data_IF_623284315435
#
_entry.id   IF_623284315435
#
_cell.length_a   1.000
_cell.length_b   1.000
_cell.length_c   1.000
_cell.angle_alpha   90.00
_cell.angle_beta   90.00
_cell.angle_gamma   90.00
#
_symmetry.space_group_name_H-M   'P 1'
#
loop_
_entity.id
_entity.type
_entity.pdbx_description
1 polymer ?
#
# COMPACT_ATOMS: atom_id res chain seq x y z
N UNK A 1 -9.20 20.89 -1.67
CA UNK A 1 -8.15 20.74 -2.69
C UNK A 1 -8.08 19.04 -3.27
N UNK A 2 -7.99 18.14 -4.17
CA UNK A 2 -8.24 16.90 -4.67
C UNK A 2 -7.37 16.68 -5.27
N UNK A 3 -6.47 15.57 -4.59
CA UNK A 3 -5.40 14.89 -5.84
C UNK A 3 -5.90 13.38 -5.53
N UNK A 4 -5.89 12.64 -7.00
CA UNK A 4 -6.22 11.54 -7.10
C UNK A 4 -4.33 10.80 -7.93
N UNK A 5 -3.69 9.85 -7.53
CA UNK A 5 -3.02 8.88 -8.46
C UNK A 5 -3.69 8.25 -9.56
N UNK A 6 -3.62 7.88 -10.50
CA UNK A 6 -3.66 7.07 -11.27
C UNK A 6 -3.55 5.88 -10.84
N UNK A 7 -4.70 4.77 -11.47
CA UNK A 7 -4.47 3.28 -10.61
C UNK A 7 -4.81 2.64 -11.77
N UNK A 8 -4.26 0.91 -11.72
CA UNK A 8 -4.50 0.21 -12.93
C UNK A 8 -5.75 -0.40 -12.64
N UNK A 9 -6.07 -1.76 -13.75
CA UNK A 9 -7.46 -2.19 -14.07
C UNK A 9 -6.84 -3.81 -13.80
N UNK A 10 -7.39 -4.69 -13.55
CA UNK A 10 -7.29 -5.71 -13.87
C UNK A 10 -9.05 -6.55 -14.49
N UNK A 11 -9.30 -6.73 -15.89
CA UNK A 11 -10.61 -6.61 -16.47
C UNK A 11 -11.30 -5.29 -15.98
N UNK A 12 -12.45 -5.76 -14.77
CA UNK A 12 -13.34 -4.71 -14.15
C UNK A 12 -12.94 -4.50 -13.01
N UNK A 13 -11.71 -5.08 -12.16
CA UNK A 13 -11.59 -5.02 -10.77
C UNK A 13 -10.56 -3.77 -10.85
N UNK A 14 -10.76 -2.99 -9.93
CA UNK A 14 -9.53 -1.40 -9.43
C UNK A 14 -8.60 -2.16 -8.35
N UNK A 15 -7.62 -2.40 -8.68
CA UNK A 15 -6.65 -3.08 -8.25
C UNK A 15 -6.58 -4.56 -8.27
N UNK A 16 -6.07 -5.05 -7.45
CA UNK A 16 -5.97 -6.71 -6.84
C UNK A 16 -7.01 -7.35 -5.57
N UNK A 17 -6.79 -8.25 -5.80
CA UNK A 17 -7.81 -8.95 -4.52
C UNK A 17 -7.39 -10.00 -3.99
N UNK A 18 -7.22 -10.15 -2.92
CA UNK A 18 -6.55 -11.45 -1.87
C UNK A 18 -7.49 -12.81 -1.52
N UNK A 19 -8.85 -12.27 -2.17
CA UNK A 19 -9.33 -13.54 -2.22
C UNK A 19 -9.65 -14.38 -3.44
N UNK A 20 -8.81 -13.94 -4.40
CA UNK A 20 -8.30 -14.39 -5.49
C UNK A 20 -6.43 -15.29 -5.56
N UNK A 21 -6.25 -15.33 -4.32
CA UNK A 21 -5.14 -16.19 -4.35
C UNK A 21 -5.06 -17.68 -3.78
N UNK A 22 -4.34 -17.91 -4.45
CA UNK A 22 -4.37 -19.78 -4.49
C UNK A 22 -4.58 -20.94 -3.26
N UNK A 23 -3.81 -20.51 -2.06
CA UNK A 23 -3.85 -20.60 -0.73
C UNK A 23 -4.70 -20.37 -0.28
N UNK A 24 -5.33 -21.14 0.95
CA UNK A 24 -6.01 -20.61 2.03
C UNK A 24 -5.71 -19.00 2.85
N UNK A 25 -4.35 -19.71 3.34
CA UNK A 25 -3.21 -18.78 4.46
C UNK A 25 -3.32 -17.23 3.22
N UNK A 26 -3.00 -17.37 2.08
CA UNK A 26 -3.00 -15.89 1.52
C UNK A 26 -4.63 -15.80 1.09
N UNK A 27 -6.00 -15.93 1.30
CA UNK A 27 -6.97 -15.47 1.43
C UNK A 27 -7.15 -14.89 2.31
N UNK A 28 -6.70 -15.51 3.78
CA UNK A 28 -7.47 -14.73 4.80
C UNK A 28 -6.31 -14.14 5.46
N UNK A 29 -4.88 -14.42 5.17
CA UNK A 29 -3.78 -13.11 5.57
C UNK A 29 -2.88 -13.00 5.13
N UNK A 30 -3.29 -12.73 3.60
CA UNK A 30 -2.22 -12.04 2.46
C UNK A 30 -2.89 -10.85 1.73
N UNK A 31 -3.44 -9.98 2.85
CA UNK A 31 -3.96 -8.20 3.29
C UNK A 31 -2.83 -7.45 2.73
N UNK A 32 -1.20 -7.72 3.17
CA UNK A 32 0.01 -7.53 3.06
C UNK A 32 0.76 -7.57 1.60
N UNK A 33 0.67 -8.99 1.20
CA UNK A 33 1.71 -9.23 0.33
C UNK A 33 0.41 -8.59 -0.97
N UNK A 34 -0.73 -8.50 -0.69
CA UNK A 34 -1.81 -7.99 -1.90
C UNK A 34 -1.77 -6.38 -2.01
N UNK A 35 -1.41 -5.68 -0.67
CA UNK A 35 -1.22 -4.29 -0.87
C UNK A 35 0.57 -3.99 -1.47
N UNK A 36 1.83 -4.96 -1.16
CA UNK A 36 3.02 -5.19 -2.09
C UNK A 36 2.78 -5.04 -3.45
N UNK A 37 1.85 -6.21 -4.12
CA UNK A 37 1.78 -6.33 -5.15
C UNK A 37 0.81 -5.16 -6.33
N UNK A 38 -0.19 -4.42 -5.57
CA UNK A 38 -0.85 -3.40 -5.85
C UNK A 38 0.37 -2.19 -5.86
N UNK A 39 1.55 -1.77 -4.86
CA UNK A 39 1.97 -0.86 -4.89
C UNK A 39 3.18 -1.16 -6.02
N UNK A 40 3.62 -2.40 -5.89
CA UNK A 40 4.90 -2.55 -6.58
C UNK A 40 4.36 -2.75 -8.93
N UNK A 41 2.75 -3.16 -8.73
CA UNK A 41 2.28 -2.67 -9.59
C UNK A 41 2.08 -1.68 -10.33
N UNK A 42 1.91 -0.73 -9.28
CA UNK A 42 1.83 1.31 -9.29
C UNK A 42 3.19 1.56 -10.01
N UNK A 43 4.47 1.23 -8.96
CA UNK A 43 5.33 1.58 -9.38
C UNK A 43 5.53 1.30 -10.96
N UNK A 44 5.22 -0.13 -11.06
CA UNK A 44 5.99 -0.44 -12.75
C UNK A 44 5.36 0.37 -13.68
N UNK A 45 4.17 0.67 -13.90
CA UNK A 45 3.46 1.75 -14.48
C UNK A 45 3.65 2.94 -14.32
N UNK A 46 3.72 3.67 -13.20
CA UNK A 46 3.11 4.79 -13.33
C UNK A 46 4.65 5.79 -12.90
N UNK A 47 5.42 5.10 -12.39
CA UNK A 47 6.91 5.43 -12.49
C UNK A 47 8.11 4.95 -12.51
N UNK A 48 8.06 4.12 -13.63
CA UNK A 48 8.67 3.47 -14.68
C UNK A 48 9.86 2.30 -14.10
N UNK A 49 9.36 2.17 -13.05
CA UNK A 49 9.74 0.66 -12.12
C UNK A 49 9.55 -0.69 -12.84
N UNK A 50 10.04 -0.85 -13.98
CA UNK A 50 9.27 -1.87 -14.76
C UNK A 50 9.74 -3.34 -14.03
N UNK A 51 10.94 -3.27 -13.46
CA UNK A 51 11.91 -4.38 -12.66
C UNK A 51 10.70 -4.95 -11.39
N UNK A 52 10.09 -3.96 -10.92
CA UNK A 52 9.06 -4.25 -9.60
C UNK A 52 7.83 -5.47 -10.51
N UNK A 53 7.57 -5.52 -11.32
CA UNK A 53 6.61 -6.91 -12.06
C UNK A 53 7.10 -6.87 -12.83
N UNK A 54 7.15 -8.84 -12.42
CA UNK A 54 8.19 -9.80 -13.47
C UNK A 54 7.00 -10.34 -15.07
N UNK A 55 5.80 -9.24 -15.35
CA UNK A 55 4.90 -9.79 -16.07
C UNK A 55 4.84 -8.55 -17.41
N UNK A 56 4.11 -8.45 -18.35
CA UNK A 56 3.83 -7.14 -19.38
C UNK A 56 2.58 -6.53 -18.52
N UNK A 57 3.10 -5.30 -18.12
CA UNK A 57 2.10 -4.58 -17.94
C UNK A 57 1.12 -3.58 -18.61
N UNK A 58 1.37 -4.11 -19.69
CA UNK A 58 -0.02 -4.03 -20.96
C UNK A 58 -1.06 -4.90 -21.01
N UNK A 59 -0.90 -6.19 -20.57
CA UNK A 59 -1.51 -7.08 -20.46
C UNK A 59 -1.85 -7.53 -19.18
N UNK A 60 -2.70 -6.98 -18.25
CA UNK A 60 -2.78 -7.24 -16.75
C UNK A 60 -4.17 -8.19 -16.98
N UNK A 61 -4.05 -9.57 -16.63
CA UNK A 61 -4.82 -10.63 -16.07
C UNK A 61 -4.88 -10.81 -14.16
N UNK A 62 -5.93 -11.30 -14.30
CA UNK A 62 -6.40 -12.12 -12.25
C UNK A 62 -5.33 -13.44 -12.58
N UNK A 63 -4.84 -13.94 -13.36
CA UNK A 63 -4.31 -15.03 -13.15
C UNK A 63 -2.58 -14.60 -13.27
N UNK A 64 -2.40 -13.27 -14.02
CA UNK A 64 -0.93 -13.32 -14.03
C UNK A 64 -0.83 -12.49 -12.33
N UNK A 65 -2.18 -11.29 -12.18
CA UNK A 65 -1.81 -10.86 -11.26
C UNK A 65 -1.92 -12.35 -9.72
N UNK A 66 -2.75 -13.26 -9.84
CA UNK A 66 -2.33 -14.45 -8.61
C UNK A 66 -0.79 -14.91 -9.11
N UNK A 67 -0.30 -15.24 -10.13
CA UNK A 67 1.19 -15.47 -10.29
C UNK A 67 1.89 -14.50 -9.31
N UNK A 68 1.94 -13.41 -9.53
CA UNK A 68 2.77 -12.38 -8.97
C UNK A 68 2.65 -12.75 -7.31
N UNK A 69 1.85 -12.36 -6.83
CA UNK A 69 1.24 -12.73 -5.62
C UNK A 69 2.06 -13.61 -4.90
N UNK A 70 1.92 -15.22 -5.55
CA UNK A 70 2.68 -16.10 -5.57
C UNK A 70 4.31 -16.10 -5.42
N UNK A 71 4.85 -15.22 -6.05
CA UNK A 71 6.02 -14.53 -6.10
C UNK A 71 6.32 -13.71 -4.82
N UNK A 72 5.36 -12.63 -4.50
CA UNK A 72 5.40 -12.03 -2.74
C UNK A 72 5.60 -12.94 -1.62
N UNK A 73 4.48 -13.85 -1.90
CA UNK A 73 4.03 -14.80 -0.76
C UNK A 73 5.59 -15.24 0.41
N UNK A 74 6.51 -15.33 -0.32
CA UNK A 74 7.79 -15.78 0.38
C UNK A 74 8.46 -14.86 1.19
N UNK A 75 8.17 -13.34 1.02
CA UNK A 75 8.63 -12.33 1.53
C UNK A 75 7.62 -11.73 2.64
N UNK A 76 6.33 -12.39 2.36
CA UNK A 76 5.23 -11.09 2.85
C UNK A 76 4.15 -12.39 3.48
N UNK A 77 4.70 -13.80 3.74
CA UNK A 77 4.45 -14.40 4.80
C UNK A 77 3.06 -14.45 5.50
N UNK A 78 1.72 -15.05 4.76
CA UNK A 78 0.99 -14.64 5.90
C UNK A 78 0.50 -15.49 7.10
N UNK A 79 0.40 -14.69 8.25
CA UNK A 79 0.24 -15.49 9.32
C UNK A 79 -0.44 -15.75 10.05
N UNK A 80 -0.96 -16.54 11.14
CA UNK A 80 -2.74 -16.57 11.50
C UNK A 80 -3.09 -14.89 12.54
N UNK A 81 -1.84 -14.11 12.56
CA UNK A 81 -1.95 -13.12 13.25
C UNK A 81 -2.27 -11.99 12.11
N UNK A 82 -1.96 -12.28 11.63
CA UNK A 82 -1.72 -11.24 10.04
C UNK A 82 -0.54 -10.45 10.05
N UNK A 83 0.15 -9.30 8.74
CA UNK A 83 1.40 -8.74 9.06
C UNK A 83 0.54 -7.68 9.75
N UNK A 84 0.85 -7.64 11.67
CA UNK A 84 0.39 -6.79 12.35
C UNK A 84 1.45 -6.18 12.56
N UNK A 85 2.46 -5.17 11.86
CA UNK A 85 3.65 -3.99 12.17
C UNK A 85 3.62 -3.90 10.99
N UNK A 86 4.57 -2.44 11.02
CA UNK A 86 5.14 -1.68 9.70
C UNK A 86 6.51 -2.40 9.20
N UNK A 87 7.12 -2.39 10.42
CA UNK A 87 8.57 -3.45 9.87
C UNK A 87 8.72 -4.33 9.71
N UNK A 88 7.53 -5.43 9.87
CA UNK A 88 7.92 -6.85 9.52
C UNK A 88 7.31 -6.52 7.33
N UNK A 89 6.43 -5.88 7.26
CA UNK A 89 6.09 -5.47 5.84
C UNK A 89 7.32 -4.78 5.31
N UNK A 90 7.64 -3.80 6.01
CA UNK A 90 8.93 -3.01 5.09
C UNK A 90 10.34 -3.82 5.20
N UNK A 91 10.11 -4.85 6.44
CA UNK A 91 11.24 -5.67 5.81
C UNK A 91 11.26 -6.82 4.73
N UNK A 92 9.90 -7.49 4.87
CA UNK A 92 9.82 -8.18 3.95
C UNK A 92 9.76 -8.11 2.32
N UNK A 93 9.42 -6.56 1.95
CA UNK A 93 8.80 -6.01 0.66
C UNK A 93 10.12 -5.35 0.46
N UNK A 94 10.80 -4.48 1.22
CA UNK A 94 12.09 -4.86 1.00
C UNK A 94 13.44 -5.57 0.49
N UNK A 95 13.01 -6.72 0.93
CA UNK A 95 14.17 -7.94 0.59
C UNK A 95 13.14 -8.37 -1.08
N UNK A 96 11.62 -8.11 -1.19
CA UNK A 96 11.70 -8.64 -2.85
C UNK A 96 11.97 -7.40 -3.44
N UNK A 97 12.01 -5.89 -3.16
CA UNK A 97 12.66 -5.23 -4.21
C UNK A 97 14.17 -5.08 -4.37
N UNK A 98 14.68 -5.77 -3.55
CA UNK A 98 16.05 -6.04 -3.45
C UNK A 98 16.47 -7.23 -4.51
N UNK A 99 15.16 -8.48 -4.32
CA UNK A 99 15.54 -9.56 -5.00
C UNK A 99 15.26 -8.76 -6.43
N UNK A 100 14.54 -7.77 -7.02
CA UNK A 100 13.91 -7.58 -8.21
C UNK A 100 14.68 -6.78 -8.82
N UNK A 101 15.79 -5.88 -7.85
CA UNK A 101 17.17 -5.60 -8.31
C UNK A 101 16.69 -3.93 -7.91
N UNK A 102 15.72 -3.52 -7.44
CA UNK A 102 16.01 -2.07 -6.55
C UNK A 102 17.08 -1.51 -5.91
N UNK A 103 17.20 -0.58 -6.06
CA UNK A 103 18.67 0.07 -5.15
C UNK A 103 18.29 1.17 -4.57
N UNK A 104 16.99 2.15 -5.43
CA UNK A 104 16.68 3.49 -5.41
C UNK A 104 15.65 3.71 -4.29
N UNK A 105 14.55 2.68 -3.95
CA UNK A 105 13.35 2.61 -3.72
C UNK A 105 13.38 3.17 -1.91
N UNK A 106 13.07 3.61 -0.92
CA UNK A 106 13.77 3.70 0.13
C UNK A 106 11.76 3.58 1.05
N UNK A 107 11.91 2.33 1.78
CA UNK A 107 10.71 2.48 2.90
C UNK A 107 10.41 3.10 4.32
N UNK A 108 10.28 4.15 4.98
CA UNK A 108 10.44 4.83 6.30
C UNK A 108 8.52 4.35 6.74
N UNK A 109 8.50 3.55 8.01
CA UNK A 109 7.51 4.21 8.75
C UNK A 109 6.98 4.85 9.05
N UNK A 110 5.22 5.01 9.35
CA UNK A 110 4.87 6.20 10.18
C UNK A 110 3.97 5.53 11.46
N UNK A 111 4.15 5.89 12.03
CA UNK A 111 3.44 5.20 13.26
C UNK A 111 2.03 5.79 13.41
N UNK A 112 1.10 5.01 13.28
CA UNK A 112 -0.36 5.59 13.85
C UNK A 112 -0.44 6.50 15.41
N UNK A 113 0.31 6.60 16.45
CA UNK A 113 0.16 7.01 17.03
C UNK A 113 0.63 8.73 16.71
N UNK A 114 1.37 8.88 16.13
CA UNK A 114 1.54 10.44 15.07
C UNK A 114 -0.13 11.20 15.51
N UNK A 115 0.06 12.31 15.29
CA UNK A 115 -0.54 13.27 15.27
C UNK A 115 -1.67 13.06 13.77
N UNK A 116 -3.16 13.27 13.77
CA UNK A 116 -4.02 13.71 12.84
C UNK A 116 -2.80 15.04 11.70
N UNK A 117 -3.29 15.45 12.28
CA UNK A 117 -1.70 16.69 11.60
C UNK A 117 -0.79 16.44 10.70
N UNK A 118 -0.19 15.26 11.29
CA UNK A 118 1.17 14.99 10.85
C UNK A 118 0.89 13.82 10.00
N UNK A 119 -0.25 13.25 9.95
CA UNK A 119 -0.77 12.06 9.48
C UNK A 119 -1.70 12.44 8.07
N UNK A 120 -2.34 13.82 7.97
CA UNK A 120 -2.52 14.42 6.82
C UNK A 120 -1.48 15.04 6.10
N UNK A 121 -0.43 15.60 7.11
CA UNK A 121 1.02 16.10 6.14
C UNK A 121 1.51 15.14 5.14
N UNK A 122 1.56 13.70 5.82
CA UNK A 122 2.12 13.05 5.07
C UNK A 122 1.21 12.07 3.86
N UNK A 123 0.45 11.99 4.19
CA UNK A 123 -0.87 11.57 3.07
C UNK A 123 -0.62 12.65 1.69
N UNK A 124 -0.47 13.76 1.90
CA UNK A 124 -0.41 14.88 0.96
C UNK A 124 0.91 14.76 0.45
N UNK A 125 1.94 14.93 1.45
CA UNK A 125 3.26 14.89 0.96
C UNK A 125 3.64 13.55 -0.29
N UNK A 126 3.15 12.07 0.57
CA UNK A 126 3.25 11.21 -0.33
C UNK A 126 2.16 11.43 -1.55
N UNK A 127 1.36 11.31 -1.97
CA UNK A 127 0.20 11.61 -2.90
C UNK A 127 0.85 12.72 -4.14
N UNK A 128 1.02 13.63 -3.71
CA UNK A 128 1.56 14.78 -4.31
C UNK A 128 2.97 14.63 -5.38
N UNK A 129 3.88 13.61 -4.48
CA UNK A 129 5.16 13.02 -4.85
C UNK A 129 4.86 11.81 -5.56
N UNK A 130 3.61 11.86 -5.92
CA UNK A 130 2.79 10.61 -6.80
C UNK A 130 3.50 9.02 -6.40
N UNK A 131 3.84 8.86 -5.12
CA UNK A 131 3.74 7.65 -4.28
C UNK A 131 2.69 7.00 -3.55
N UNK A 132 1.70 6.01 -3.82
CA UNK A 132 0.19 5.36 -2.75
C UNK A 132 1.57 5.33 -1.60
N UNK A 133 0.34 4.81 -0.54
CA UNK A 133 0.63 4.62 0.61
C UNK A 133 0.37 3.17 1.39
N UNK A 134 1.15 2.30 1.39
CA UNK A 134 1.05 1.12 1.84
C UNK A 134 0.09 1.59 3.55
N UNK A 135 -1.04 1.04 4.04
CA UNK A 135 -1.92 1.49 5.49
C UNK A 135 -1.85 0.36 6.13
N UNK A 136 -1.84 0.19 7.61
CA UNK A 136 -2.42 -0.53 8.28
C UNK A 136 -2.97 -0.70 9.39
N UNK A 137 -3.94 -0.83 9.19
CA UNK A 137 -5.21 -0.48 10.57
C UNK A 137 -5.28 -1.62 11.33
N UNK A 138 -4.67 -1.37 12.63
CA UNK A 138 -5.05 -2.92 14.01
C UNK A 138 -6.49 -3.08 14.16
N UNK A 139 -6.71 -2.50 15.63
CA UNK A 139 -8.18 -2.32 15.95
C UNK A 139 -8.42 -0.98 15.90
N UNK A 140 -9.75 -0.99 15.57
CA UNK A 140 -10.68 0.27 15.61
C UNK A 140 -11.80 -0.18 16.81
N UNK A 141 -12.15 1.21 17.25
CA UNK A 141 -13.01 1.37 17.47
C UNK A 141 -14.82 1.56 17.28
N UNK A 142 -14.32 2.13 16.06
CA UNK A 142 -15.63 2.72 15.43
C UNK A 142 -15.88 1.60 14.66
N UNK A 143 -17.63 1.21 14.39
CA UNK A 143 -17.66 0.40 13.44
C UNK A 143 -17.44 0.64 11.85
N UNK A 144 -17.67 1.77 11.72
CA UNK A 144 -18.46 2.01 10.33
C UNK A 144 -16.81 1.67 9.40
N UNK A 145 -16.19 1.47 10.19
CA UNK A 145 -14.28 1.47 9.68
C UNK A 145 -13.91 -0.37 9.68
N UNK A 146 -15.13 -0.78 9.91
CA UNK A 146 -14.57 -2.35 10.53
C UNK A 146 -13.96 -3.41 9.59
N UNK A 147 -14.29 -2.88 8.35
CA UNK A 147 -13.63 -3.57 6.91
C UNK A 147 -12.73 -3.42 6.69
N UNK A 148 -11.66 -2.47 7.54
CA UNK A 148 -10.27 -1.89 7.02
C UNK A 148 -9.60 -2.24 8.91
N UNK A 149 -10.28 -3.25 9.52
CA UNK A 149 -9.41 -3.88 10.74
C UNK A 149 -9.02 -4.94 10.90
N UNK A 150 -7.69 -5.10 11.12
CA UNK A 150 -6.90 -5.74 10.62
C UNK A 150 -6.26 -5.63 9.44
N UNK A 151 -5.97 -4.90 8.52
CA UNK A 151 -5.98 -5.04 7.49
C UNK A 151 -5.02 -4.22 6.83
N UNK A 152 -4.13 -4.76 5.64
CA UNK A 152 -3.36 -3.70 4.79
C UNK A 152 -4.36 -3.16 3.94
N UNK A 153 -3.85 -1.76 2.66
CA UNK A 153 -4.40 -1.12 1.96
C UNK A 153 -3.66 -0.51 1.09
N UNK A 154 -4.26 0.47 0.24
CA UNK A 154 -3.39 1.22 -0.39
C UNK A 154 -4.10 2.53 -0.28
N UNK A 155 -3.86 3.84 0.31
CA UNK A 155 -4.19 4.96 -0.26
C UNK A 155 -3.84 5.67 -1.35
N UNK A 156 -4.28 6.15 -2.20
CA UNK A 156 -3.73 6.65 -3.71
C UNK A 156 -4.41 7.63 -3.77
N UNK A 157 -5.26 8.76 -3.19
CA UNK A 157 -5.47 9.87 -3.16
C UNK A 157 -5.97 10.16 -2.16
N UNK A 158 -6.37 11.77 -1.95
CA UNK A 158 -7.13 12.38 -0.59
C UNK A 158 -7.45 13.63 -1.42
N UNK A 159 -8.60 14.09 -0.54
CA UNK A 159 -9.54 15.24 -1.01
C UNK A 159 -9.59 15.89 0.48
N UNK A 160 -9.12 17.38 0.63
CA UNK A 160 -9.41 18.17 1.83
C UNK A 160 -10.45 19.13 1.31
N UNK A 161 -11.34 19.25 2.78
CA UNK A 161 -12.22 20.04 2.72
C UNK A 161 -11.81 20.87 4.30
N UNK A 162 -12.68 22.35 4.50
CA UNK A 162 -12.26 22.99 5.55
C UNK A 162 -12.13 22.23 6.74
N UNK A 163 -12.89 21.09 7.17
CA UNK A 163 -13.10 20.28 8.75
C UNK A 163 -12.35 18.92 8.65
N UNK A 164 -12.03 18.12 7.27
CA UNK A 164 -11.33 17.05 7.22
C UNK A 164 -10.78 16.96 6.12
N UNK A 165 -9.56 15.89 6.32
CA UNK A 165 -9.02 15.24 4.75
C UNK A 165 -9.82 13.68 4.77
N UNK A 166 -10.55 13.52 3.62
CA UNK A 166 -10.41 12.61 2.94
C UNK A 166 -9.80 11.80 2.13
N UNK A 167 -9.77 10.07 2.29
CA UNK A 167 -8.44 9.19 1.48
C UNK A 167 -8.83 8.40 0.74
N UNK A 168 -8.45 8.04 0.13
CA UNK A 168 -8.44 7.25 -1.06
C UNK A 168 -8.66 5.97 -0.71
N UNK A 169 -9.01 5.01 -0.26
CA UNK A 169 -8.44 3.52 -0.22
C UNK A 169 -8.65 2.64 -1.11
N UNK A 170 -7.93 1.69 -1.74
CA UNK A 170 -8.11 0.81 -2.52
C UNK A 170 -7.41 -0.43 -1.49
N UNK A 171 -8.74 -1.17 -1.71
CA UNK A 171 -8.34 -2.40 -1.03
C UNK A 171 -9.67 -3.69 -2.20
N UNK A 172 -9.34 -5.24 -2.12
CA UNK A 172 -10.75 -6.04 -2.76
C UNK A 172 -11.19 -5.29 -3.80
N UNK A 173 -10.09 -5.34 -4.70
CA UNK A 173 -10.57 -4.95 -6.44
C UNK A 173 -11.80 -4.15 -6.11
N UNK A 174 -11.71 -3.03 -5.16
CA UNK A 174 -12.46 -1.51 -5.28
C UNK A 174 -12.02 -0.64 -4.63
N UNK A 175 -12.21 0.84 -4.33
CA UNK A 175 -12.03 1.71 -3.60
C UNK A 175 -13.13 2.72 -2.91
N UNK A 176 -12.99 2.94 -1.83
CA UNK A 176 -14.04 3.78 -1.21
C UNK A 176 -13.03 5.10 -0.47
N UNK A 177 -13.92 5.86 -0.31
CA UNK A 177 -13.29 7.69 0.29
C UNK A 177 -13.58 7.85 1.49
N UNK A 178 -12.55 7.82 2.80
CA UNK A 178 -12.65 7.83 4.68
C UNK A 178 -12.43 8.75 4.74
N UNK A 179 -13.28 9.33 5.65
CA UNK A 179 -12.51 10.33 6.74
C UNK A 179 -11.34 10.00 6.94
N UNK A 180 -9.95 10.64 7.08
CA UNK A 180 -8.92 10.47 7.46
C UNK A 180 -9.14 10.45 9.33
N UNK A 181 -9.70 11.94 9.73
CA UNK A 181 -9.54 11.71 11.23
C UNK A 181 -10.22 10.29 11.83
N UNK A 182 -11.25 10.20 11.18
CA UNK A 182 -12.21 9.15 11.64
C UNK A 182 -11.11 7.79 11.81
N UNK A 183 -10.49 7.46 10.41
CA UNK A 183 -9.74 6.40 9.91
C UNK A 183 -8.48 6.10 11.35
N UNK A 184 -7.57 7.25 11.21
CA UNK A 184 -6.62 7.56 12.07
C UNK A 184 -6.94 7.27 13.43
N UNK A 185 -7.66 7.79 14.54
CA UNK A 185 -8.26 7.97 15.58
C UNK A 185 -9.12 6.92 16.11
N UNK A 186 -8.38 5.53 15.81
CA UNK A 186 -8.54 3.95 16.19
C UNK A 186 -9.38 4.33 17.29
N UNK A 187 -8.89 4.50 18.61
CA UNK A 187 -9.03 5.07 20.25
C UNK A 187 -8.41 3.44 21.08
N UNK A 188 -7.20 3.49 20.33
CA UNK A 188 -6.65 2.22 20.98
C UNK A 188 -5.18 2.43 20.80
N UNK A 189 -4.54 1.77 22.06
CA UNK A 189 -3.09 2.22 22.47
C UNK A 189 -2.14 1.85 20.65
N UNK A 190 -2.78 0.45 20.68
CA UNK A 190 -1.85 -0.19 19.61
C UNK A 190 -2.28 0.21 18.14
N UNK A 191 -1.96 0.81 17.21
CA UNK A 191 -2.23 1.10 16.01
C UNK A 191 -1.32 0.55 15.06
N UNK A 192 -2.10 0.73 13.73
CA UNK A 192 -0.78 0.36 12.35
C UNK A 192 0.05 1.93 12.43
N UNK A 193 -0.38 2.03 11.16
CA UNK A 193 0.22 3.31 10.63
C UNK A 193 0.39 3.55 9.04
N UNK A 194 1.22 4.22 8.10
CA UNK A 194 1.62 4.28 7.11
C UNK A 194 3.30 3.82 6.69
N UNK A 195 3.33 3.40 5.62
CA UNK A 195 4.80 2.83 4.96
C UNK A 195 4.77 4.05 3.94
N UNK A 196 5.81 5.37 4.03
CA UNK A 196 6.35 5.61 3.16
C UNK A 196 7.38 5.94 2.01
N UNK A 197 6.87 6.16 0.98
CA UNK A 197 8.35 5.80 0.35
C UNK A 197 9.21 7.04 -0.51
N UNK A 198 10.19 6.83 -0.52
CA UNK A 198 11.29 8.21 -1.12
C UNK A 198 12.18 7.44 -2.38
N UNK A 199 12.89 8.03 -2.99
CA UNK A 199 13.91 7.82 -3.79
C UNK A 199 15.37 8.46 -3.71
N UNK A 200 16.47 7.37 -3.48
CA UNK A 200 17.75 7.70 -3.34
C UNK A 200 18.00 8.62 -4.42
N UNK A 201 18.93 9.60 -4.44
CA UNK A 201 19.30 10.29 -5.56
C UNK A 201 20.53 9.55 -6.09
N UNK A 202 20.92 8.69 -6.98
CA UNK A 202 21.81 8.31 -7.61
C UNK A 202 23.02 9.71 -7.26
N UNK A 203 24.10 9.68 -7.10
CA UNK A 203 25.33 10.13 -7.14
C UNK A 203 25.58 10.68 -8.82
N UNK A 204 24.46 10.29 -9.71
CA UNK A 204 25.10 10.33 -10.85
C UNK A 204 25.32 11.74 -11.92
N UNK A 205 25.40 12.81 -11.52
CA UNK A 205 25.24 14.10 -11.65
C UNK A 205 26.44 14.28 -11.74
N UNK A 206 27.21 14.01 -11.18
CA UNK A 206 28.86 15.05 -10.67
C UNK A 206 29.87 14.66 -11.86
N UNK A 207 29.44 14.34 -13.17
CA UNK A 207 30.76 13.77 -14.35
C UNK A 207 29.86 14.58 -15.85
N UNK A 208 29.51 15.92 -15.63
CA UNK A 208 29.90 16.63 -16.87
C UNK A 208 30.87 17.86 -16.37
#
# INVERSE_FOLDING_TARGET
MKHELPHFQIGSSYGGNQDWFRTFMMCIGGCGAETACDASLYLAIHRGMKHLYPFDTSALTKERYVDFAHIMEPYLHPRWSGIDRLDIFIDGYGSYLSDAGDTRLRMTPFDGNESYEAAAKAVRTQIDAGYPIPTLILNHKNKAVKNYVWHWFLLNGYEETPETMFVKAVTYSKYEWLDLRLLWDTGHAKKGGFVLFSEHETDQEQEK
#
